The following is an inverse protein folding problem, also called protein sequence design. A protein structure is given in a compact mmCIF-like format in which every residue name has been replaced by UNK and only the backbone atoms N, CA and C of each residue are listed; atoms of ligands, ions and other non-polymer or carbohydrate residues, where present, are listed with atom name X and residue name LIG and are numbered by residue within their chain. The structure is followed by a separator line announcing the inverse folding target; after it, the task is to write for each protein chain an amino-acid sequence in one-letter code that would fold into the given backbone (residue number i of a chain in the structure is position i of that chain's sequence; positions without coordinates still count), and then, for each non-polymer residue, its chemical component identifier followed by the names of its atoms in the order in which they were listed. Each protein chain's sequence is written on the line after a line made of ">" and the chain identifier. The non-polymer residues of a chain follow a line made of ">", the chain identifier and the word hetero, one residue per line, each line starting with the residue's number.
data_IF_757080765960
#
_entry.id   IF_757080765960
#
_cell.length_a   1.000
_cell.length_b   1.000
_cell.length_c   1.000
_cell.angle_alpha   90.00
_cell.angle_beta   90.00
_cell.angle_gamma   90.00
#
_symmetry.space_group_name_H-M   'P 1'
#
loop_
_entity.id
_entity.type
_entity.pdbx_description
1 polymer ?
#
# COMPACT_ATOMS: atom_id res chain seq x y z
N UNK A 1 4.99 10.25 16.51
CA UNK A 1 3.54 10.77 15.70
C UNK A 1 4.14 11.64 14.30
N UNK A 2 5.53 13.08 14.60
CA UNK A 2 5.57 13.73 13.46
C UNK A 2 6.68 12.64 12.72
N UNK A 3 7.47 11.74 12.89
CA UNK A 3 8.20 10.78 12.12
C UNK A 3 7.24 10.16 11.21
N UNK A 4 5.73 9.53 11.52
CA UNK A 4 5.27 8.72 10.91
C UNK A 4 4.78 9.29 9.47
N UNK A 5 4.17 11.03 10.63
CA UNK A 5 3.58 11.99 9.26
C UNK A 5 4.54 12.41 7.79
N UNK A 6 5.90 12.44 8.20
CA UNK A 6 7.00 12.76 7.20
C UNK A 6 6.90 11.18 6.79
N UNK A 7 7.36 10.37 7.33
CA UNK A 7 7.60 8.63 6.35
C UNK A 7 6.35 8.66 5.19
N UNK A 8 4.57 9.01 5.77
CA UNK A 8 3.50 8.65 5.19
C UNK A 8 3.46 9.67 4.19
N UNK A 9 4.24 11.04 4.25
CA UNK A 9 3.74 12.02 3.03
C UNK A 9 5.01 12.06 1.78
N UNK A 10 6.28 10.96 2.22
CA UNK A 10 6.99 10.43 0.85
C UNK A 10 6.40 9.29 0.71
N UNK A 11 5.76 8.41 1.42
CA UNK A 11 5.32 7.63 0.44
C UNK A 11 4.38 7.81 -0.53
N UNK A 12 3.33 8.79 0.14
CA UNK A 12 1.77 9.28 -0.78
C UNK A 12 2.31 9.86 -1.79
N UNK A 13 3.91 10.59 -1.95
CA UNK A 13 4.41 11.17 -2.86
C UNK A 13 5.02 10.44 -4.20
N UNK A 14 5.98 9.25 -3.32
CA UNK A 14 6.16 8.33 -4.50
C UNK A 14 5.49 7.55 -5.05
N UNK A 15 4.31 7.14 -4.59
CA UNK A 15 3.27 6.21 -5.00
C UNK A 15 2.80 6.44 -5.95
N UNK A 16 2.40 7.59 -6.53
CA UNK A 16 1.66 8.50 -7.79
C UNK A 16 3.20 8.37 -8.76
N UNK A 17 4.18 9.13 -8.08
CA UNK A 17 5.39 9.14 -9.07
C UNK A 17 5.83 7.69 -9.67
N UNK A 18 5.55 6.45 -8.66
CA UNK A 18 5.91 4.92 -9.18
C UNK A 18 4.63 4.86 -10.26
N UNK A 19 3.14 5.13 -10.08
CA UNK A 19 2.79 4.25 -11.21
C UNK A 19 2.64 5.31 -12.24
N UNK A 20 3.11 6.85 -12.37
CA UNK A 20 3.74 7.31 -13.65
C UNK A 20 4.88 6.61 -14.04
N UNK A 21 5.91 6.11 -13.52
CA UNK A 21 6.59 5.00 -13.98
C UNK A 21 6.26 4.39 -14.75
N UNK A 22 5.03 3.42 -14.18
CA UNK A 22 4.48 2.35 -14.69
C UNK A 22 3.62 2.53 -15.61
N UNK A 23 2.90 3.41 -16.30
CA UNK A 23 2.25 4.25 -17.10
C UNK A 23 3.19 4.28 -18.19
N UNK A 24 4.16 5.10 -18.02
CA UNK A 24 4.76 5.72 -19.34
C UNK A 24 5.86 4.39 -20.19
N UNK A 25 5.79 3.80 -19.36
CA UNK A 25 7.35 2.22 -19.47
C UNK A 25 6.33 1.36 -20.15
N UNK A 26 4.84 1.21 -19.80
CA UNK A 26 3.95 -0.17 -20.44
C UNK A 26 3.53 -1.05 -19.12
N UNK A 27 2.84 -0.20 -18.47
CA UNK A 27 1.93 -1.00 -17.67
C UNK A 27 1.03 -2.08 -17.91
N UNK A 28 0.80 -2.46 -19.17
CA UNK A 28 0.22 -3.31 -19.89
C UNK A 28 0.76 -4.55 -20.06
N UNK A 29 2.10 -4.07 -20.02
CA UNK A 29 3.83 -5.36 -19.98
C UNK A 29 4.06 -6.07 -18.76
N UNK A 30 3.06 -5.29 -17.46
CA UNK A 30 3.37 -6.12 -15.91
C UNK A 30 3.19 -7.41 -16.09
N UNK A 31 3.74 -8.41 -16.27
CA UNK A 31 2.78 -9.56 -16.34
C UNK A 31 1.74 -10.31 -15.10
N UNK A 32 2.25 -9.91 -14.04
CA UNK A 32 1.33 -9.97 -12.94
C UNK A 32 0.00 -8.80 -13.15
N UNK A 33 0.19 -7.62 -13.48
CA UNK A 33 -1.25 -6.82 -13.71
C UNK A 33 -2.14 -7.52 -14.52
N UNK A 34 -1.47 -8.05 -15.81
CA UNK A 34 -1.91 -8.88 -16.92
C UNK A 34 -2.69 -9.94 -16.79
N UNK A 35 -1.90 -10.59 -16.18
CA UNK A 35 -2.39 -11.81 -15.18
C UNK A 35 -3.71 -11.97 -14.32
N UNK A 36 -3.69 -10.91 -13.59
CA UNK A 36 -4.95 -10.19 -12.73
C UNK A 36 -5.57 -10.24 -13.55
N UNK A 37 -5.65 -9.49 -14.49
CA UNK A 37 -6.55 -8.33 -14.77
C UNK A 37 -7.50 -9.98 -15.88
N UNK A 38 -6.45 -10.76 -16.52
CA UNK A 38 -7.01 -11.84 -17.83
C UNK A 38 -8.25 -12.75 -16.69
N UNK A 39 -7.41 -13.21 -15.23
CA UNK A 39 -8.08 -14.06 -14.39
C UNK A 39 -9.31 -13.19 -13.83
N UNK A 40 -9.21 -11.83 -12.95
CA UNK A 40 -10.38 -11.08 -12.81
C UNK A 40 -11.54 -10.83 -14.15
N UNK A 41 -11.40 -10.21 -14.79
CA UNK A 41 -12.90 -10.58 -16.25
C UNK A 41 -12.87 -11.94 -16.46
N UNK A 42 -12.04 -12.50 -16.60
CA UNK A 42 -12.80 -14.25 -17.32
C UNK A 42 -13.97 -14.65 -15.86
N UNK A 43 -13.92 -13.59 -14.93
CA UNK A 43 -15.34 -14.16 -13.87
C UNK A 43 -15.90 -13.73 -14.53
N UNK A 44 -16.36 -12.92 -15.23
CA UNK A 44 -17.93 -12.00 -15.75
C UNK A 44 -17.89 -12.55 -17.53
N UNK A 45 -19.03 -13.30 -17.41
CA UNK A 45 -20.20 -12.85 -18.77
C UNK A 45 -19.84 -11.89 -19.49
N UNK A 46 -19.98 -10.58 -19.12
CA UNK A 46 -19.34 -9.28 -19.23
C UNK A 46 -18.69 -8.54 -18.91
N UNK A 47 -17.36 -8.16 -19.43
CA UNK A 47 -16.46 -7.49 -18.82
C UNK A 47 -16.76 -5.89 -18.02
N UNK A 48 -17.95 -5.44 -18.61
CA UNK A 48 -18.36 -4.18 -17.81
C UNK A 48 -19.03 -4.36 -16.75
N UNK A 49 -19.41 -5.44 -16.12
CA UNK A 49 -19.49 -5.64 -14.91
C UNK A 49 -18.56 -6.01 -14.08
N UNK A 50 -17.42 -6.29 -14.17
CA UNK A 50 -16.34 -6.53 -13.37
C UNK A 50 -16.00 -5.09 -13.74
N UNK A 51 -16.01 -4.61 -14.75
CA UNK A 51 -14.74 -3.35 -14.32
C UNK A 51 -15.54 -2.31 -13.59
N UNK A 52 -17.33 -2.15 -13.31
CA UNK A 52 -18.27 -1.35 -12.75
C UNK A 52 -17.87 -1.68 -11.08
N UNK A 53 -17.54 -3.52 -10.54
CA UNK A 53 -16.97 -3.46 -10.01
C UNK A 53 -15.99 -3.32 -8.94
N UNK A 54 -15.27 -3.30 -10.11
CA UNK A 54 -13.37 -2.94 -9.44
C UNK A 54 -13.86 -1.48 -9.03
N UNK A 55 -14.43 -0.82 -9.96
CA UNK A 55 -14.07 0.89 -9.40
C UNK A 55 -14.95 0.82 -9.15
N UNK A 56 -16.30 0.29 -8.34
CA UNK A 56 -16.61 0.42 -7.14
C UNK A 56 -16.07 0.40 -5.61
N UNK A 57 -15.19 -0.74 -5.97
CA UNK A 57 -14.40 -1.10 -5.06
C UNK A 57 -13.26 -0.40 -4.12
N UNK A 58 -12.71 -0.05 -5.41
CA UNK A 58 -11.52 1.06 -5.65
C UNK A 58 -12.16 2.06 -4.71
N UNK A 59 -13.64 2.99 -5.04
CA UNK A 59 -13.79 3.66 -5.30
C UNK A 59 -14.16 3.47 -2.89
N UNK A 60 -14.75 2.78 -3.11
CA UNK A 60 -15.19 2.62 -1.61
C UNK A 60 -13.97 2.44 -0.66
N UNK A 61 -12.95 1.70 -0.95
CA UNK A 61 -11.82 1.48 -0.20
C UNK A 61 -11.05 2.63 -0.08
N UNK A 62 -10.70 3.64 -1.29
CA UNK A 62 -10.27 4.72 -1.31
C UNK A 62 -10.91 5.98 -0.14
N UNK A 63 -12.71 5.97 -0.45
CA UNK A 63 -13.14 6.41 0.94
C UNK A 63 -12.49 5.82 2.30
N UNK A 64 -13.02 4.60 2.90
CA UNK A 64 -12.59 3.78 3.37
C UNK A 64 -11.32 4.28 4.48
N UNK A 65 -9.92 5.22 3.65
CA UNK A 65 -9.23 4.94 3.76
C UNK A 65 -8.87 6.68 4.33
N UNK A 66 -9.84 7.51 3.48
CA UNK A 66 -10.02 9.08 3.99
C UNK A 66 -10.45 9.01 4.76
N UNK A 67 -11.66 8.22 5.09
CA UNK A 67 -12.40 8.01 6.60
C UNK A 67 -11.56 8.05 8.04
N UNK A 68 -10.88 6.96 7.50
CA UNK A 68 -9.81 6.54 8.81
C UNK A 68 -8.75 7.47 8.96
N UNK A 69 -8.32 8.08 7.63
CA UNK A 69 -7.13 9.36 8.17
C UNK A 69 -7.81 10.47 8.84
N UNK A 70 -9.01 10.89 8.35
CA UNK A 70 -9.93 12.03 9.06
C UNK A 70 -10.79 11.75 10.58
N UNK A 71 -10.83 10.41 10.48
CA UNK A 71 -11.19 10.12 11.75
C UNK A 71 -10.03 10.33 12.86
N UNK A 72 -8.86 10.11 12.80
CA UNK A 72 -7.43 10.12 13.50
C UNK A 72 -7.44 8.89 14.80
N UNK A 73 -6.45 9.04 15.46
CA UNK A 73 -6.04 7.61 16.40
C UNK A 73 -5.88 6.39 16.13
N UNK A 74 -6.43 5.76 16.01
CA UNK A 74 -5.94 4.28 16.08
C UNK A 74 -6.18 4.08 13.88
N UNK A 75 -7.42 4.47 13.80
CA UNK A 75 -8.23 4.19 12.28
C UNK A 75 -7.53 5.05 11.27
N UNK A 76 -6.66 6.02 11.63
CA UNK A 76 -5.61 6.91 10.99
C UNK A 76 -4.10 5.99 11.07
N UNK A 77 -3.82 5.24 11.82
CA UNK A 77 -2.78 4.46 12.08
C UNK A 77 -2.91 3.09 11.47
N UNK A 78 -4.23 2.70 10.96
CA UNK A 78 -4.47 1.24 10.24
C UNK A 78 -4.32 1.83 8.74
N UNK A 79 -5.15 3.12 8.87
CA UNK A 79 -5.14 3.60 7.62
C UNK A 79 -3.87 3.72 6.74
N UNK A 80 -2.59 4.23 7.39
CA UNK A 80 -1.30 4.52 7.00
C UNK A 80 -0.70 2.98 6.84
N UNK A 81 -1.23 2.32 7.47
CA UNK A 81 -0.47 0.88 7.56
C UNK A 81 -1.01 0.25 6.31
N UNK A 82 -1.70 0.17 6.00
CA UNK A 82 -2.01 -0.26 4.26
C UNK A 82 -1.07 0.53 3.62
N UNK A 83 -1.20 2.04 3.21
CA UNK A 83 -0.21 2.54 2.67
C UNK A 83 1.68 1.95 2.53
N UNK A 84 1.83 1.51 4.43
CA UNK A 84 3.10 0.72 4.46
C UNK A 84 2.91 -0.30 3.59
N UNK A 85 2.36 -1.13 4.01
CA UNK A 85 2.51 -2.64 3.63
C UNK A 85 1.93 -2.74 1.40
N UNK A 86 1.33 -1.76 1.31
CA UNK A 86 1.07 -1.62 -0.30
C UNK A 86 2.89 -1.16 -0.96
N UNK A 87 3.52 -0.19 -0.01
CA UNK A 87 5.08 0.29 -0.34
C UNK A 87 5.58 -0.69 0.05
N UNK A 88 5.63 -1.61 0.34
CA UNK A 88 6.62 -2.83 0.71
C UNK A 88 6.36 -4.15 0.11
N UNK A 89 5.42 -4.03 -0.26
CA UNK A 89 4.49 -5.05 -1.39
C UNK A 89 5.48 -4.24 -3.29
N UNK A 90 6.07 -3.61 -3.31
CA UNK A 90 6.78 -2.98 -4.17
C UNK A 90 8.06 -3.72 -4.19
N UNK A 91 8.30 -4.29 -3.40
CA UNK A 91 9.79 -4.58 -3.45
C UNK A 91 9.85 -6.35 -4.38
N UNK A 92 8.88 -6.61 -4.39
CA UNK A 92 8.99 -7.49 -6.15
C UNK A 92 9.59 -7.29 -7.18
N UNK A 93 9.52 -5.65 -7.97
CA UNK A 93 10.42 -5.12 -9.18
C UNK A 93 11.34 -4.97 -8.59
N UNK A 94 12.03 -4.84 -7.32
CA UNK A 94 13.82 -5.04 -7.28
C UNK A 94 14.12 -6.30 -7.26
N UNK A 95 13.54 -7.27 -6.36
CA UNK A 95 13.43 -8.57 -6.69
C UNK A 95 13.30 -9.42 -8.00
N UNK A 96 12.65 -8.87 -9.21
CA UNK A 96 12.62 -9.42 -10.52
C UNK A 96 13.90 -8.49 -11.18
N UNK A 97 13.69 -7.35 -10.53
CA UNK A 97 15.11 -6.93 -11.77
C UNK A 97 16.61 -7.86 -11.10
N UNK A 98 16.44 -8.22 -10.07
CA UNK A 98 18.02 -8.85 -9.45
C UNK A 98 17.70 -10.22 -9.79
N UNK A 99 16.74 -11.33 -9.64
CA UNK A 99 16.79 -12.31 -10.62
C UNK A 99 16.69 -12.61 -12.00
N UNK A 100 16.34 -11.41 -12.57
CA UNK A 100 16.62 -11.70 -14.35
C UNK A 100 17.77 -10.95 -14.36
N UNK A 101 18.38 -10.27 -13.80
CA UNK A 101 19.35 -9.57 -14.35
C UNK A 101 19.39 -8.33 -15.58
N UNK A 102 17.73 -7.82 -15.42
CA UNK A 102 17.16 -7.02 -16.44
C UNK A 102 16.63 -5.76 -15.61
N UNK A 103 16.17 -4.70 -16.40
CA UNK A 103 15.31 -3.77 -15.36
C UNK A 103 14.11 -4.23 -15.94
N UNK A 104 13.22 -4.12 -15.01
CA UNK A 104 11.62 -4.43 -14.83
C UNK A 104 10.96 -3.18 -14.21
N UNK A 105 9.93 -3.00 -15.27
CA UNK A 105 9.48 -1.68 -14.82
C UNK A 105 9.07 -1.28 -13.78
N UNK A 106 8.90 -0.34 -12.82
CA UNK A 106 8.75 0.46 -11.66
C UNK A 106 9.85 0.30 -10.58
N UNK A 107 10.49 -0.40 -10.89
CA UNK A 107 12.00 -0.36 -10.39
C UNK A 107 12.64 0.51 -9.80
N UNK A 108 12.94 1.76 -10.80
CA UNK A 108 13.43 2.99 -10.64
C UNK A 108 12.69 3.66 -8.59
N UNK A 109 11.55 3.70 -9.19
CA UNK A 109 10.68 4.41 -8.08
C UNK A 109 10.64 3.79 -7.19
N UNK A 110 10.79 2.10 -6.92
CA UNK A 110 10.06 1.29 -6.06
C UNK A 110 11.09 1.34 -4.85
N UNK A 111 12.15 0.92 -5.59
CA UNK A 111 13.69 1.32 -4.21
C UNK A 111 13.19 2.58 -3.27
N UNK A 112 12.87 3.75 -3.49
CA UNK A 112 12.89 4.91 -2.66
C UNK A 112 11.29 4.46 -1.79
N UNK A 113 9.95 3.99 -2.82
CA UNK A 113 8.86 3.87 -2.20
C UNK A 113 9.36 2.58 -1.46
N UNK A 114 9.57 1.32 -1.28
CA UNK A 114 10.11 0.63 -0.16
C UNK A 114 10.74 1.07 0.46
N UNK A 115 11.94 1.88 0.80
CA UNK A 115 12.49 2.44 1.90
C UNK A 115 11.60 3.42 2.40
N UNK A 116 11.17 4.05 2.03
CA UNK A 116 9.90 4.65 2.79
C UNK A 116 8.84 4.04 3.43
N UNK A 117 8.45 2.96 2.86
CA UNK A 117 7.29 2.03 3.32
C UNK A 117 7.67 1.23 4.76
N UNK A 118 8.92 1.14 4.86
CA UNK A 118 9.67 0.13 5.87
C UNK A 118 9.82 1.24 7.24
N UNK A 119 9.80 2.32 6.75
CA UNK A 119 10.57 3.37 7.96
C UNK A 119 9.27 3.70 8.29
N UNK A 120 7.95 3.89 7.48
CA UNK A 120 6.98 4.16 7.78
C UNK A 120 6.42 2.94 8.96
N UNK A 121 6.43 1.79 8.49
CA UNK A 121 5.98 0.83 8.80
C UNK A 121 6.87 0.24 10.69
N UNK A 122 7.89 0.90 10.64
CA UNK A 122 8.61 0.28 11.54
C UNK A 122 8.13 1.97 13.25
N UNK A 123 7.43 2.93 12.31
CA UNK A 123 6.83 3.74 13.16
C UNK A 123 5.46 3.42 13.79
N UNK A 124 5.28 3.23 13.25
CA UNK A 124 3.76 2.44 13.14
C UNK A 124 3.58 1.50 14.18
N UNK A 125 4.28 0.57 14.18
CA UNK A 125 5.05 -0.45 14.84
C UNK A 125 4.87 -0.01 16.11
N UNK A 126 5.66 0.79 16.39
CA UNK A 126 6.34 1.69 17.82
C UNK A 126 5.15 2.48 18.14
N UNK A 127 4.35 2.90 17.80
CA UNK A 127 3.16 3.45 17.93
C UNK A 127 2.02 2.63 18.51
N UNK A 128 1.60 1.68 17.72
CA UNK A 128 0.90 0.67 17.88
C UNK A 128 1.07 -0.17 19.02
N UNK A 129 2.56 -0.05 19.77
CA UNK A 129 3.11 -0.82 20.85
C UNK A 129 2.99 0.12 22.40
N UNK A 130 2.99 1.61 22.00
CA UNK A 130 2.93 2.38 23.08
C UNK A 130 0.98 2.76 23.55
N UNK A 131 0.44 2.40 22.44
CA UNK A 131 -0.89 2.43 22.64
C UNK A 131 -1.93 1.24 23.25
N UNK A 132 -0.82 0.38 22.80
CA UNK A 132 -1.10 -0.89 23.31
C UNK A 132 -0.79 -1.54 25.08
N UNK A 133 0.48 -0.85 25.27
CA UNK A 133 0.76 -1.21 26.91
C UNK A 133 -0.32 -0.64 27.73
N UNK A 134 -0.80 0.24 28.14
CA UNK A 134 -1.17 0.93 28.87
C UNK A 134 -3.27 0.19 29.29
N UNK A 135 -3.62 -0.67 28.17
CA UNK A 135 -4.90 -1.29 28.20
C UNK A 135 -4.64 -2.95 28.49
N UNK A 136 -3.28 -3.12 28.04
CA UNK A 136 -2.94 -4.50 29.13
C UNK A 136 -2.65 -4.59 30.46
N UNK A 137 -1.67 -3.10 30.94
CA UNK A 137 -2.11 -3.00 33.04
C UNK A 137 -3.40 -2.94 33.51
N UNK A 138 -4.08 -2.37 32.47
CA UNK A 138 -5.39 -1.82 33.21
C UNK A 138 -6.02 -3.40 33.19
N UNK A 139 -6.39 -3.96 32.27
CA UNK A 139 -6.87 -5.53 32.34
C UNK A 139 -6.04 -6.52 33.54
N UNK A 140 -4.94 -6.53 33.57
CA UNK A 140 -3.89 -7.23 34.61
C UNK A 140 -4.42 -6.74 35.92
N UNK A 141 -4.55 -5.34 36.45
CA UNK A 141 -4.88 -4.97 38.13
C UNK A 141 -6.26 -5.25 37.83
N UNK A 142 -7.34 -5.44 37.34
CA UNK A 142 -8.47 -6.09 37.07
C UNK A 142 -8.92 -7.43 37.11
N UNK A 143 -8.40 -7.95 37.08
CA UNK A 143 -7.90 -9.47 37.45
C UNK A 143 -7.35 -10.26 38.57
#
# INVERSE_FOLDING_TARGET
>A
MQSIKRWFGWTAVIGPIHMCEQLLFGIDEVDELKGFADSYYSLFSNPDYGTVLLVTISFSLINLIVYGLLKGGRAALAAMGFFALVSVGEMHHIIKTLVHASYDIGTTTAIPFVIFGVLLSRELVREFRKTAAPALRTAYQQA
#
